data_IF_067644439297
#
_entry.id   IF_067644439297
#
_cell.length_a   1.000
_cell.length_b   1.000
_cell.length_c   1.000
_cell.angle_alpha   90.00
_cell.angle_beta   90.00
_cell.angle_gamma   90.00
#
_symmetry.space_group_name_H-M   'P 1'
#
loop_
_entity.id
_entity.type
_entity.pdbx_description
1 polymer ?
#
# COMPACT_ATOMS: atom_id res chain seq x y z
N UNK A 1 -13.41 -77.90 2.69
CA UNK A 1 -12.89 -76.47 2.15
C UNK A 1 -14.12 -75.87 1.26
N UNK A 2 -14.43 -75.08 2.22
CA UNK A 2 -15.63 -74.02 2.06
C UNK A 2 -15.08 -73.16 1.10
N UNK A 3 -16.69 -73.00 -0.05
CA UNK A 3 -17.95 -72.14 0.17
C UNK A 3 -18.24 -71.04 -0.50
N UNK A 4 -19.21 -70.38 -1.38
CA UNK A 4 -19.90 -69.69 -2.35
C UNK A 4 -19.77 -68.26 -1.96
N UNK A 5 -19.20 -66.88 -2.81
CA UNK A 5 -20.16 -65.84 -2.34
C UNK A 5 -18.95 -64.48 -3.22
N UNK A 6 -19.69 -63.14 -3.63
CA UNK A 6 -19.95 -62.46 -4.26
C UNK A 6 -18.77 -61.26 -4.96
N UNK A 7 -18.33 -60.42 -5.28
CA UNK A 7 -19.62 -59.57 -6.38
C UNK A 7 -18.47 -58.13 -6.79
N UNK A 8 -18.70 -58.02 -8.37
CA UNK A 8 -19.04 -56.59 -8.51
C UNK A 8 -17.54 -55.85 -9.09
N UNK A 9 -17.09 -55.37 -9.94
CA UNK A 9 -16.19 -54.37 -10.62
C UNK A 9 -16.31 -52.76 -10.28
N UNK A 10 -15.34 -51.72 -10.44
CA UNK A 10 -15.43 -50.47 -10.50
C UNK A 10 -15.44 -49.96 -11.83
N UNK A 11 -16.57 -49.27 -12.34
CA UNK A 11 -17.03 -48.71 -13.81
C UNK A 11 -18.61 -47.93 -13.46
N UNK A 12 -18.49 -46.93 -12.81
CA UNK A 12 -19.55 -46.07 -12.14
C UNK A 12 -19.07 -44.65 -11.79
N UNK A 13 -17.61 -44.13 -11.68
CA UNK A 13 -18.01 -42.78 -11.56
C UNK A 13 -17.70 -41.31 -12.66
N UNK A 14 -17.49 -41.69 -14.25
CA UNK A 14 -17.27 -40.95 -15.12
C UNK A 14 -18.73 -41.04 -15.62
N UNK A 15 -19.93 -41.73 -16.05
CA UNK A 15 -20.53 -41.71 -16.39
C UNK A 15 -21.48 -40.68 -15.32
N UNK A 16 -21.94 -40.68 -13.91
CA UNK A 16 -22.62 -40.05 -13.12
C UNK A 16 -22.04 -38.11 -13.52
N UNK A 17 -21.00 -38.06 -13.16
CA UNK A 17 -20.13 -36.19 -13.84
C UNK A 17 -20.82 -35.91 -15.25
N UNK A 18 -20.88 -36.94 -15.98
CA UNK A 18 -21.46 -36.62 -17.72
C UNK A 18 -22.52 -36.33 -17.28
N UNK A 19 -23.56 -37.08 -16.89
CA UNK A 19 -25.03 -36.95 -16.74
C UNK A 19 -25.62 -35.92 -15.60
N UNK A 20 -24.28 -35.33 -14.53
CA UNK A 20 -24.95 -34.32 -13.65
C UNK A 20 -24.60 -32.70 -14.68
N UNK A 21 -23.55 -32.85 -15.53
CA UNK A 21 -23.18 -31.42 -16.03
C UNK A 21 -24.08 -31.55 -17.32
N UNK A 22 -24.34 -32.40 -18.06
CA UNK A 22 -25.75 -32.02 -18.83
C UNK A 22 -27.41 -31.94 -17.75
N UNK A 23 -27.59 -32.07 -17.09
CA UNK A 23 -28.86 -32.12 -16.51
C UNK A 23 -28.39 -30.58 -15.81
N UNK A 24 -27.42 -30.03 -15.45
CA UNK A 24 -27.21 -28.61 -14.99
C UNK A 24 -27.32 -27.62 -16.28
N UNK A 25 -26.80 -27.85 -17.24
CA UNK A 25 -26.85 -27.46 -18.58
C UNK A 25 -28.47 -26.98 -19.38
N UNK A 26 -29.02 -28.09 -19.23
CA UNK A 26 -30.27 -28.05 -19.20
C UNK A 26 -31.42 -27.19 -18.18
N UNK A 27 -30.75 -27.06 -17.27
CA UNK A 27 -31.40 -26.03 -15.67
C UNK A 27 -30.96 -24.96 -16.08
N UNK A 28 -30.06 -24.83 -16.82
CA UNK A 28 -29.37 -23.75 -17.04
C UNK A 28 -30.31 -22.44 -18.82
N UNK A 29 -30.42 -23.55 -19.75
CA UNK A 29 -31.31 -23.35 -20.44
C UNK A 29 -32.34 -23.21 -20.61
N UNK A 30 -33.11 -23.90 -19.46
CA UNK A 30 -34.65 -23.80 -18.74
C UNK A 30 -34.84 -22.51 -18.22
N UNK A 31 -33.72 -21.86 -17.34
CA UNK A 31 -33.87 -20.55 -16.62
C UNK A 31 -33.52 -19.50 -17.66
N UNK A 32 -32.77 -19.40 -18.77
CA UNK A 32 -32.43 -18.19 -19.66
C UNK A 32 -33.86 -18.19 -20.36
N UNK A 33 -34.25 -19.42 -20.77
CA UNK A 33 -35.77 -19.45 -21.85
C UNK A 33 -36.83 -18.76 -20.92
N UNK A 34 -37.03 -18.90 -19.58
CA UNK A 34 -37.80 -18.27 -18.57
C UNK A 34 -37.98 -16.67 -18.07
N UNK A 35 -36.92 -16.19 -18.52
CA UNK A 35 -36.36 -15.07 -18.34
C UNK A 35 -36.90 -14.00 -19.78
N UNK A 36 -37.12 -14.59 -21.18
CA UNK A 36 -37.47 -14.46 -22.31
C UNK A 36 -38.92 -13.86 -22.51
N UNK A 37 -39.70 -14.56 -21.70
CA UNK A 37 -40.95 -14.01 -21.57
C UNK A 37 -41.42 -12.73 -20.97
N UNK A 38 -41.99 -11.79 -21.71
CA UNK A 38 -42.90 -10.42 -20.70
C UNK A 38 -43.81 -10.82 -20.16
N UNK A 39 -43.66 -10.83 -18.70
CA UNK A 39 -44.57 -10.76 -17.82
C UNK A 39 -44.26 -9.88 -17.11
N UNK A 40 -45.31 -8.39 -16.03
CA UNK A 40 -44.93 -7.52 -15.01
C UNK A 40 -44.92 -8.44 -14.04
N UNK A 41 -43.75 -8.70 -13.38
CA UNK A 41 -43.54 -9.29 -11.81
C UNK A 41 -43.32 -8.11 -10.77
N UNK A 42 -44.19 -8.34 -9.92
CA UNK A 42 -44.03 -7.86 -8.49
C UNK A 42 -42.85 -7.61 -7.64
N UNK A 43 -42.33 -6.22 -6.98
CA UNK A 43 -41.30 -6.15 -6.25
C UNK A 43 -41.04 -7.40 -5.04
N UNK A 44 -41.88 -8.10 -4.74
CA UNK A 44 -41.37 -8.87 -3.78
C UNK A 44 -40.11 -10.32 -4.41
N UNK A 45 -40.31 -10.65 -5.63
CA UNK A 45 -39.59 -11.34 -6.21
C UNK A 45 -37.69 -11.16 -6.74
N UNK A 46 -37.56 -9.77 -6.31
CA UNK A 46 -36.51 -9.35 -6.86
C UNK A 46 -35.23 -9.62 -5.03
N UNK A 47 -35.57 -9.17 -4.69
CA UNK A 47 -35.51 -10.32 -2.99
C UNK A 47 -34.97 -11.00 -2.38
N UNK A 48 -36.27 -12.09 -3.27
CA UNK A 48 -35.46 -13.84 -3.27
C UNK A 48 -34.85 -14.17 -4.26
N UNK A 49 -34.72 -13.30 -5.26
CA UNK A 49 -33.20 -13.57 -6.40
C UNK A 49 -31.81 -12.93 -5.98
N UNK A 50 -31.74 -12.25 -5.22
CA UNK A 50 -30.55 -11.24 -4.61
C UNK A 50 -30.23 -12.86 -3.48
N UNK A 51 -31.31 -13.09 -2.90
CA UNK A 51 -30.78 -13.84 -1.75
C UNK A 51 -30.32 -15.84 -2.13
N UNK A 52 -31.02 -15.72 -3.48
CA UNK A 52 -30.30 -16.80 -3.72
C UNK A 52 -29.20 -17.04 -4.50
N UNK A 53 -28.48 -15.68 -4.69
CA UNK A 53 -27.18 -15.68 -5.29
C UNK A 53 -25.89 -15.38 -4.55
N UNK A 54 -26.71 -15.08 -3.36
CA UNK A 54 -25.40 -15.16 -2.20
C UNK A 54 -25.09 -16.50 -1.45
N UNK A 55 -26.13 -17.22 -1.53
CA UNK A 55 -26.17 -18.52 -1.37
C UNK A 55 -25.55 -19.31 -2.06
N UNK A 56 -25.46 -19.10 -3.49
CA UNK A 56 -24.68 -19.90 -4.58
C UNK A 56 -23.43 -19.86 -4.48
N UNK A 57 -22.97 -18.60 -3.81
CA UNK A 57 -21.64 -17.79 -3.78
C UNK A 57 -20.96 -19.40 -2.73
N UNK A 58 -21.59 -19.12 -1.49
CA UNK A 58 -21.39 -19.81 0.13
C UNK A 58 -21.29 -21.50 -0.78
N UNK A 59 -21.93 -21.81 -1.92
CA UNK A 59 -22.35 -23.27 -2.07
C UNK A 59 -20.98 -23.58 -2.69
N UNK A 60 -20.61 -22.65 -3.72
CA UNK A 60 -19.00 -22.85 -4.52
C UNK A 60 -18.00 -22.47 -3.67
N UNK A 61 -17.93 -21.94 -2.62
CA UNK A 61 -17.13 -21.77 -1.44
C UNK A 61 -17.19 -23.44 -0.79
N UNK A 62 -17.99 -23.98 -0.41
CA UNK A 62 -17.95 -25.10 0.11
C UNK A 62 -17.28 -26.56 -1.24
N UNK A 63 -17.49 -26.55 -2.17
CA UNK A 63 -17.18 -27.12 -2.98
C UNK A 63 -16.33 -26.92 -3.59
N UNK A 64 -15.42 -25.62 -3.48
CA UNK A 64 -14.02 -25.37 -3.76
C UNK A 64 -13.10 -25.42 -2.57
N UNK A 65 -13.11 -26.78 -1.48
CA UNK A 65 -12.23 -27.06 -1.08
C UNK A 65 -10.68 -26.68 -0.58
N UNK A 66 -10.12 -25.97 -1.22
CA UNK A 66 -8.46 -25.27 -1.55
C UNK A 66 -8.63 -24.17 -1.17
N UNK A 67 -8.81 -23.80 0.08
CA UNK A 67 -8.53 -22.99 1.29
C UNK A 67 -6.99 -22.54 1.78
N UNK A 68 -6.43 -23.65 1.50
CA UNK A 68 -4.96 -23.59 1.85
C UNK A 68 -3.96 -23.60 0.86
N UNK A 69 -4.59 -23.42 -0.78
CA UNK A 69 -3.25 -23.13 -1.58
C UNK A 69 -3.66 -21.72 -2.67
N UNK A 70 -4.48 -21.57 -2.92
CA UNK A 70 -5.10 -20.28 -3.67
C UNK A 70 -5.44 -19.24 -2.82
N UNK A 71 -4.84 -17.98 -2.38
CA UNK A 71 -4.99 -16.45 -1.55
C UNK A 71 -6.65 -16.49 -1.69
N UNK A 72 -6.44 -15.16 -1.23
CA UNK A 72 -7.58 -14.22 -1.18
C UNK A 72 -8.25 -14.53 -2.43
N UNK A 73 -9.76 -15.34 -2.85
CA UNK A 73 -10.71 -15.06 -3.96
C UNK A 73 -11.41 -13.66 -4.24
N UNK A 74 -10.72 -12.59 -3.71
CA UNK A 74 -11.50 -11.16 -4.09
C UNK A 74 -10.89 -10.23 -4.81
N UNK A 75 -11.38 -9.44 -5.66
CA UNK A 75 -10.70 -8.04 -6.27
C UNK A 75 -11.03 -6.44 -5.10
N UNK A 76 -10.00 -6.17 -5.39
CA UNK A 76 -9.72 -4.93 -4.65
C UNK A 76 -10.03 -3.86 -5.99
N UNK A 77 -11.00 -3.41 -6.06
CA UNK A 77 -11.41 -2.06 -6.96
C UNK A 77 -10.70 -0.76 -6.92
N UNK A 78 -9.76 -0.52 -7.36
CA UNK A 78 -8.54 0.78 -7.29
C UNK A 78 -9.37 1.58 -8.26
N UNK A 79 -9.68 1.91 -9.06
CA UNK A 79 -10.55 2.56 -9.85
C UNK A 79 -11.88 2.95 -9.01
N UNK A 80 -13.06 2.35 -8.71
CA UNK A 80 -14.37 3.04 -8.74
C UNK A 80 -14.82 2.59 -7.70
N UNK A 81 -14.23 1.99 -6.43
CA UNK A 81 -14.63 2.08 -5.26
C UNK A 81 -14.86 3.45 -4.57
N UNK A 82 -16.32 3.29 -4.18
CA UNK A 82 -17.17 4.52 -3.46
C UNK A 82 -17.36 4.11 -1.68
N UNK A 83 -16.83 5.18 -1.04
CA UNK A 83 -17.00 5.12 0.27
C UNK A 83 -18.89 4.39 0.67
N UNK A 84 -18.90 3.35 1.88
CA UNK A 84 -19.86 3.10 2.25
C UNK A 84 -20.53 4.06 3.53
N UNK A 85 -22.01 4.44 3.64
CA UNK A 85 -21.66 4.92 4.83
C UNK A 85 -20.87 4.47 6.37
N UNK A 86 -20.86 3.64 6.49
CA UNK A 86 -19.85 3.20 7.57
C UNK A 86 -18.26 3.76 7.38
N UNK A 87 -18.43 3.75 6.45
CA UNK A 87 -16.53 4.33 5.87
C UNK A 87 -16.85 5.88 5.85
N UNK A 88 -17.56 6.95 5.95
CA UNK A 88 -17.68 7.98 5.00
C UNK A 88 -16.87 8.74 6.25
N UNK A 89 -16.76 8.96 7.52
CA UNK A 89 -16.31 9.83 8.24
C UNK A 89 -14.92 9.78 8.16
N UNK A 90 -14.29 8.62 8.47
CA UNK A 90 -12.72 8.28 8.45
C UNK A 90 -12.27 8.14 6.45
N UNK A 91 -13.33 8.11 5.71
CA UNK A 91 -12.73 8.36 3.89
C UNK A 91 -12.84 10.03 3.95
N UNK A 92 -13.84 10.86 4.77
CA UNK A 92 -13.44 11.95 3.96
C UNK A 92 -12.17 12.79 4.99
N UNK A 93 -11.66 12.37 6.30
CA UNK A 93 -10.87 12.62 7.21
C UNK A 93 -9.45 12.22 5.94
N UNK A 94 -9.18 11.04 5.78
CA UNK A 94 -8.38 11.09 5.31
C UNK A 94 -8.32 11.33 3.76
N UNK A 95 -9.35 11.59 2.80
CA UNK A 95 -9.67 12.09 1.90
C UNK A 95 -9.22 13.85 1.88
N UNK A 96 -9.01 13.89 2.67
CA UNK A 96 -8.72 15.53 2.86
C UNK A 96 -7.42 15.62 2.96
N UNK A 97 -6.42 14.99 3.24
CA UNK A 97 -4.94 14.79 3.30
C UNK A 97 -4.33 13.93 1.83
N UNK A 98 -5.06 13.20 1.19
CA UNK A 98 -5.11 12.86 -0.13
C UNK A 98 -5.45 13.83 -1.33
N UNK A 99 -5.75 14.56 -1.05
CA UNK A 99 -6.08 15.97 -2.09
C UNK A 99 -4.77 16.60 -2.16
N UNK A 100 -4.11 16.71 -1.50
CA UNK A 100 -2.95 17.40 -0.94
C UNK A 100 -1.61 16.94 -2.02
N UNK A 101 -1.63 15.73 -1.84
CA UNK A 101 -0.54 14.33 -2.33
C UNK A 101 0.14 15.12 -3.23
N UNK A 102 -0.62 15.13 -4.67
CA UNK A 102 0.05 15.63 -5.93
C UNK A 102 0.56 17.25 -5.95
N UNK A 103 0.11 17.74 -4.99
CA UNK A 103 0.64 18.89 -4.30
C UNK A 103 1.76 19.10 -4.28
N UNK A 104 2.15 17.83 -3.09
CA UNK A 104 3.58 17.75 -2.35
C UNK A 104 4.24 17.14 -3.88
N UNK A 105 4.04 16.11 -4.24
CA UNK A 105 4.59 15.49 -5.11
C UNK A 105 5.12 16.42 -6.36
N UNK A 106 4.39 17.11 -6.88
CA UNK A 106 4.73 18.69 -7.59
C UNK A 106 5.89 19.57 -7.39
N UNK A 107 5.47 19.63 -6.18
CA UNK A 107 6.39 20.15 -5.20
C UNK A 107 7.86 19.95 -4.58
N UNK A 108 7.83 18.69 -4.75
CA UNK A 108 9.16 18.11 -4.94
C UNK A 108 9.74 18.21 -6.02
N UNK A 109 9.29 17.53 -7.17
CA UNK A 109 9.20 17.34 -8.28
C UNK A 109 10.22 18.74 -8.45
N UNK A 110 9.64 19.95 -8.51
CA UNK A 110 9.89 21.23 -8.65
C UNK A 110 11.00 21.85 -8.12
N UNK A 111 11.49 21.04 -6.94
CA UNK A 111 12.54 21.57 -5.92
C UNK A 111 14.18 21.55 -6.70
N UNK A 112 14.56 22.88 -7.18
CA UNK A 112 15.38 22.83 -7.79
C UNK A 112 16.92 23.18 -7.26
N UNK A 113 16.37 23.03 -5.84
CA UNK A 113 17.73 23.69 -4.74
C UNK A 113 18.31 24.76 -5.06
N UNK A 114 19.40 25.32 -4.18
CA UNK A 114 20.17 26.50 -3.60
C UNK A 114 21.48 26.49 -4.20
N UNK A 115 22.17 25.40 -4.76
CA UNK A 115 23.54 24.50 -4.52
C UNK A 115 24.75 25.67 -4.97
N UNK A 116 24.04 26.59 -6.26
CA UNK A 116 25.07 27.25 -7.13
C UNK A 116 25.27 28.69 -5.89
N UNK A 117 24.58 29.26 -5.16
CA UNK A 117 24.47 30.40 -4.03
C UNK A 117 24.68 29.98 -3.12
N UNK A 118 24.53 29.17 -2.64
CA UNK A 118 25.19 28.50 -1.37
C UNK A 118 27.09 28.63 -1.35
N UNK A 119 27.32 27.88 -2.46
CA UNK A 119 28.45 27.40 -2.50
C UNK A 119 29.66 28.85 -2.83
N UNK A 120 28.90 29.64 -3.31
CA UNK A 120 29.60 31.50 -3.81
C UNK A 120 29.30 31.91 -2.36
N UNK A 121 28.30 32.13 -1.56
CA UNK A 121 28.32 33.03 -0.74
C UNK A 121 29.48 31.87 0.69
N UNK A 122 29.63 30.54 0.19
CA UNK A 122 30.71 30.01 1.09
C UNK A 122 31.88 30.50 0.91
N UNK A 123 32.01 30.24 0.06
CA UNK A 123 33.61 30.29 -1.21
C UNK A 123 34.18 32.17 -0.53
N UNK A 124 33.28 32.94 -0.36
CA UNK A 124 33.34 33.98 -0.29
C UNK A 124 32.19 35.10 0.85
N UNK A 125 32.66 34.59 2.21
CA UNK A 125 32.05 34.71 3.21
C UNK A 125 31.67 36.07 3.90
N UNK A 126 32.55 37.14 3.49
CA UNK A 126 33.14 38.39 3.49
C UNK A 126 32.02 39.53 2.67
N UNK A 127 31.47 38.71 1.25
CA UNK A 127 30.68 39.46 0.05
C UNK A 127 29.33 39.21 1.07
N UNK A 128 28.65 40.53 1.68
CA UNK A 128 27.46 40.18 2.06
C UNK A 128 26.45 40.38 0.72
N UNK A 129 26.27 40.48 -0.48
CA UNK A 129 25.43 40.55 -1.57
C UNK A 129 25.31 39.17 -1.89
N UNK A 130 26.22 38.30 -2.01
CA UNK A 130 26.60 36.88 -2.10
C UNK A 130 25.68 35.74 -1.01
N UNK A 131 25.77 36.45 0.37
CA UNK A 131 25.19 35.77 1.61
C UNK A 131 23.33 35.99 1.34
N UNK A 132 23.63 37.63 1.26
CA UNK A 132 21.72 37.65 0.82
C UNK A 132 21.47 37.11 -0.21
N UNK A 133 21.60 36.77 -1.16
CA UNK A 133 21.57 36.37 -2.75
C UNK A 133 20.47 34.93 -1.97
N UNK A 134 22.22 33.95 -1.33
CA UNK A 134 21.96 32.57 -1.03
C UNK A 134 21.05 32.51 -0.08
N UNK A 135 21.01 33.19 1.00
CA UNK A 135 19.65 33.58 1.81
C UNK A 135 18.14 33.57 1.14
N UNK A 136 17.89 34.13 0.58
CA UNK A 136 17.01 35.12 -0.42
C UNK A 136 16.54 33.64 -1.03
N UNK A 137 17.20 32.98 -1.40
CA UNK A 137 16.63 31.86 -2.38
C UNK A 137 16.39 30.55 -1.71
N UNK A 138 17.52 30.39 -0.42
CA UNK A 138 17.23 28.92 0.96
C UNK A 138 15.88 29.31 1.57
N UNK A 139 15.41 30.36 1.59
CA UNK A 139 14.37 30.55 2.41
C UNK A 139 12.92 29.92 2.04
N UNK A 140 12.42 30.40 0.55
CA UNK A 140 11.59 29.59 0.65
C UNK A 140 12.03 28.34 0.37
N UNK A 141 12.60 27.72 -0.07
CA UNK A 141 12.71 26.18 -0.13
C UNK A 141 12.83 25.56 1.16
N UNK A 142 13.25 26.01 2.26
CA UNK A 142 12.93 25.50 3.76
C UNK A 142 11.61 25.66 3.98
N UNK A 143 10.83 26.49 3.47
CA UNK A 143 9.35 26.21 4.08
C UNK A 143 8.61 25.45 3.21
N UNK A 144 9.34 25.57 1.62
CA UNK A 144 8.78 23.97 0.80
C UNK A 144 8.62 22.51 1.80
N UNK A 145 10.70 22.34 1.92
CA UNK A 145 10.63 21.60 3.08
C UNK A 145 9.53 21.24 4.23
N UNK A 146 9.50 22.20 5.08
CA UNK A 146 8.60 22.14 6.14
C UNK A 146 7.04 21.61 5.53
N UNK A 147 6.79 22.21 4.51
CA UNK A 147 5.41 22.11 4.09
C UNK A 147 5.14 20.38 4.09
N UNK A 148 6.60 19.76 3.34
CA UNK A 148 6.24 18.17 3.21
C UNK A 148 6.64 17.03 4.22
N UNK A 149 7.37 18.28 5.59
CA UNK A 149 7.45 17.11 6.67
C UNK A 149 6.24 17.74 7.43
N UNK A 150 5.22 18.83 7.61
CA UNK A 150 4.19 18.62 8.12
C UNK A 150 3.06 17.83 7.19
N UNK A 151 3.23 17.58 5.96
CA UNK A 151 2.31 16.81 5.41
C UNK A 151 2.73 15.50 5.86
N UNK A 152 4.08 14.79 6.10
CA UNK A 152 4.36 13.44 6.58
C UNK A 152 3.37 13.59 7.76
N UNK A 153 3.10 14.09 9.06
CA UNK A 153 2.65 14.17 10.26
C UNK A 153 1.05 14.05 9.92
N UNK A 154 0.36 14.44 8.77
CA UNK A 154 -1.22 14.54 8.64
C UNK A 154 -1.29 13.03 7.85
N UNK A 155 -0.13 12.49 6.83
CA UNK A 155 -0.50 11.23 6.63
C UNK A 155 -0.27 10.03 7.92
N UNK A 156 1.09 10.27 8.51
CA UNK A 156 0.80 9.52 9.74
C UNK A 156 -0.72 9.02 10.52
N UNK A 157 -1.64 10.62 10.83
CA UNK A 157 -2.62 10.60 11.83
C UNK A 157 -3.83 9.48 10.74
N UNK A 158 -3.96 10.38 9.32
CA UNK A 158 -4.65 9.48 8.72
C UNK A 158 -4.22 7.63 8.08
N UNK A 159 -3.38 7.61 8.13
CA UNK A 159 -2.82 5.71 8.77
C UNK A 159 -3.46 5.58 9.51
N UNK A 160 -3.24 5.96 10.78
CA UNK A 160 -3.73 5.53 12.21
C UNK A 160 -5.20 5.47 11.74
N UNK A 161 -5.95 6.51 11.85
CA UNK A 161 -7.57 6.21 11.36
C UNK A 161 -7.72 4.77 10.49
N UNK A 162 -7.07 4.51 9.22
CA UNK A 162 -7.29 3.59 8.16
C UNK A 162 -7.09 2.40 9.32
N UNK A 163 -5.76 2.34 10.46
CA UNK A 163 -5.05 1.25 10.48
C UNK A 163 -6.81 0.85 11.46
N UNK A 164 -7.38 1.45 12.45
CA UNK A 164 -8.58 1.51 13.34
C UNK A 164 -9.56 0.66 12.49
N UNK A 165 -9.87 1.47 11.41
CA UNK A 165 -11.04 0.58 10.59
C UNK A 165 -10.99 -0.87 10.26
N UNK A 166 -9.33 -0.87 9.77
CA UNK A 166 -9.26 -2.09 8.63
C UNK A 166 -8.76 -3.10 9.82
N UNK A 167 -8.74 -3.13 10.68
CA UNK A 167 -8.35 -4.02 12.29
C UNK A 167 -9.30 -4.30 12.96
N UNK A 168 -9.81 -3.37 13.08
CA UNK A 168 -11.41 -3.62 14.54
C UNK A 168 -12.08 -5.00 14.51
N UNK A 169 -12.06 -5.71 15.83
CA UNK A 169 -12.72 -7.41 15.87
C UNK A 169 -14.29 -6.39 15.90
N UNK A 170 -14.83 -7.34 15.45
CA UNK A 170 -15.14 -8.86 15.07
C UNK A 170 -14.52 -9.56 13.51
N UNK A 171 -14.38 -8.31 12.83
CA UNK A 171 -13.85 -8.84 10.99
C UNK A 171 -12.68 -9.38 11.36
N UNK A 172 -12.80 -10.21 10.38
CA UNK A 172 -11.29 -10.85 9.58
C UNK A 172 -10.69 -9.53 9.19
N UNK A 173 -9.14 -10.13 8.42
CA UNK A 173 -8.74 -9.07 7.49
C UNK A 173 -9.17 -9.08 6.24
N UNK A 174 -9.14 -10.29 5.63
CA UNK A 174 -10.40 -10.90 4.79
C UNK A 174 -11.73 -9.61 4.15
N UNK A 175 -12.78 -10.01 5.53
CA UNK A 175 -13.84 -9.64 5.10
C UNK A 175 -13.66 -7.55 5.53
N UNK A 176 -12.59 -7.22 6.29
CA UNK A 176 -12.25 -5.88 6.17
C UNK A 176 -11.74 -5.48 4.88
N UNK A 177 -11.35 -5.91 4.42
CA UNK A 177 -10.94 -5.46 2.87
C UNK A 177 -11.96 -5.58 1.38
N UNK A 178 -12.84 -6.80 1.60
CA UNK A 178 -14.28 -7.92 1.25
C UNK A 178 -14.99 -6.16 1.55
N UNK A 179 -15.19 -5.50 2.41
CA UNK A 179 -16.39 -4.75 2.71
C UNK A 179 -16.31 -3.41 2.75
N UNK A 180 -14.68 -3.03 3.63
CA UNK A 180 -13.97 -1.36 3.27
C UNK A 180 -13.33 -1.10 2.03
N UNK A 181 -13.78 -1.40 0.84
CA UNK A 181 -12.87 -1.07 -0.25
C UNK A 181 -12.78 0.28 -0.58
N UNK A 182 -13.05 1.41 -0.14
CA UNK A 182 -12.95 2.66 0.01
C UNK A 182 -11.97 2.85 0.67
N UNK A 183 -12.05 2.29 1.99
CA UNK A 183 -10.67 2.63 2.88
C UNK A 183 -9.11 1.79 2.16
N UNK A 184 -9.70 0.85 1.80
CA UNK A 184 -8.46 0.11 1.45
C UNK A 184 -7.97 0.64 -0.07
N UNK A 185 -8.85 0.99 -0.65
CA UNK A 185 -8.08 2.22 -1.67
C UNK A 185 -7.14 3.00 -1.25
N UNK A 186 -8.08 3.93 -0.24
CA UNK A 186 -7.02 5.32 0.70
C UNK A 186 -5.97 4.71 1.27
N UNK A 187 -5.61 3.34 1.75
CA UNK A 187 -4.71 2.46 2.20
C UNK A 187 -3.34 3.14 1.63
N UNK A 188 -3.67 2.00 0.00
CA UNK A 188 -2.86 1.94 -1.16
C UNK A 188 -2.45 3.74 -1.64
N UNK A 189 -3.40 4.27 -1.69
CA UNK A 189 -3.12 5.22 -2.32
C UNK A 189 -2.05 6.20 -1.01
N UNK A 190 -2.31 6.46 0.17
CA UNK A 190 -1.10 6.72 1.36
C UNK A 190 0.60 6.05 0.80
N UNK A 191 0.37 4.38 0.36
CA UNK A 191 1.67 3.83 0.00
C UNK A 191 1.81 4.06 -1.09
N UNK A 192 1.14 4.53 -1.99
CA UNK A 192 1.59 4.88 -3.33
C UNK A 192 2.30 6.63 -3.42
N UNK A 193 1.58 7.15 -2.40
CA UNK A 193 2.64 8.35 -2.68
C UNK A 193 3.49 8.34 -1.95
N UNK A 194 3.67 7.59 -0.54
CA UNK A 194 5.19 7.39 -0.27
C UNK A 194 6.01 7.12 -0.88
N UNK A 195 6.17 5.93 -1.28
CA UNK A 195 6.71 5.64 -2.05
C UNK A 195 7.30 6.24 -3.31
N UNK A 196 6.78 7.47 -4.07
CA UNK A 196 6.80 7.96 -5.23
C UNK A 196 7.36 9.42 -4.64
N UNK A 197 7.10 9.71 -3.12
CA UNK A 197 7.52 10.53 -2.50
C UNK A 197 9.36 10.14 -2.11
N UNK A 198 9.61 9.63 -1.62
CA UNK A 198 10.65 9.08 -1.21
C UNK A 198 11.56 8.72 -2.57
N UNK A 199 11.17 7.75 -3.67
CA UNK A 199 11.77 7.73 -5.07
C UNK A 199 12.21 9.24 -5.78
N UNK A 200 11.47 10.04 -5.41
CA UNK A 200 11.65 11.38 -6.02
C UNK A 200 12.51 12.29 -4.82
N UNK A 201 13.03 12.46 -3.65
CA UNK A 201 13.56 12.64 -2.65
C UNK A 201 14.94 11.90 -2.74
N UNK A 202 15.41 10.65 -2.93
CA UNK A 202 16.44 10.26 -3.36
C UNK A 202 17.33 10.50 -4.67
N UNK A 203 16.61 11.21 -5.46
CA UNK A 203 17.14 11.82 -6.70
C UNK A 203 17.53 13.22 -6.99
N UNK A 204 17.38 14.28 -5.10
CA UNK A 204 17.70 15.45 -5.29
C UNK A 204 18.65 15.56 -3.73
N UNK A 205 19.56 15.92 -3.90
CA UNK A 205 20.38 15.43 -2.72
C UNK A 205 20.42 16.90 -2.49
N UNK A 206 20.16 18.28 -3.09
CA UNK A 206 19.75 19.05 -2.89
C UNK A 206 19.33 19.48 -1.22
N UNK A 207 18.41 19.08 -1.27
CA UNK A 207 17.20 19.08 0.07
C UNK A 207 17.83 18.75 1.24
N UNK A 208 18.84 18.24 1.52
CA UNK A 208 19.40 18.05 2.60
C UNK A 208 20.83 19.44 2.66
N UNK A 209 21.34 19.75 1.67
CA UNK A 209 22.49 20.56 1.68
C UNK A 209 21.83 22.02 1.78
N UNK A 210 20.80 22.07 1.25
CA UNK A 210 19.80 23.73 1.28
C UNK A 210 19.53 23.45 3.06
N UNK A 211 18.79 22.64 3.47
CA UNK A 211 18.33 22.57 4.64
C UNK A 211 19.27 22.73 5.96
N UNK A 212 21.28 22.25 5.80
CA UNK A 212 22.13 22.17 6.24
C UNK A 212 22.70 23.46 6.15
N UNK A 213 22.42 24.02 5.38
CA UNK A 213 23.20 25.50 4.77
C UNK A 213 21.91 26.32 6.24
N UNK A 214 20.70 26.13 5.45
CA UNK A 214 19.80 27.51 6.79
C UNK A 214 20.18 27.35 7.88
N UNK A 215 20.57 25.94 8.28
CA UNK A 215 20.44 25.42 10.28
C UNK A 215 21.87 26.12 10.14
N UNK A 216 22.86 26.28 9.51
CA UNK A 216 23.94 26.88 10.06
C UNK A 216 23.88 28.70 9.69
N UNK A 217 23.38 28.64 9.35
CA UNK A 217 23.53 30.56 9.24
C UNK A 217 22.23 31.00 9.98
N UNK A 218 21.04 30.24 10.44
CA UNK A 218 20.66 30.88 11.40
C UNK A 218 21.18 31.06 12.94
N UNK A 219 21.87 29.62 13.31
CA UNK A 219 22.75 29.55 14.51
C UNK A 219 23.66 30.53 14.11
N UNK A 220 24.13 31.15 13.55
CA UNK A 220 25.05 32.23 13.22
C UNK A 220 24.34 33.90 13.45
N UNK A 221 23.22 34.04 12.56
CA UNK A 221 22.67 34.96 12.44
C UNK A 221 22.14 35.65 13.74
N UNK A 222 21.33 34.56 14.95
CA UNK A 222 20.77 34.75 16.37
C UNK A 222 21.56 35.61 17.06
N UNK A 223 23.00 35.44 17.05
CA UNK A 223 23.77 36.63 17.71
C UNK A 223 23.67 38.12 16.87
N UNK A 224 23.20 38.33 15.76
CA UNK A 224 23.17 39.51 15.17
C UNK A 224 21.77 39.99 15.02
N UNK A 225 20.70 39.44 15.17
CA UNK A 225 18.88 39.72 15.49
C UNK A 225 18.64 40.14 14.21
N UNK A 226 19.64 39.93 12.86
CA UNK A 226 18.97 40.26 11.52
C UNK A 226 17.60 39.75 10.97
N UNK A 227 17.03 38.26 11.42
CA UNK A 227 16.01 38.20 10.45
C UNK A 227 14.77 37.39 11.54
N UNK A 228 13.94 37.70 12.01
CA UNK A 228 12.86 37.78 12.93
C UNK A 228 11.68 36.88 12.22
N UNK A 229 11.32 36.92 11.18
CA UNK A 229 10.45 36.99 10.27
C UNK A 229 10.32 34.99 10.23
N UNK A 230 11.44 34.41 9.34
CA UNK A 230 11.87 33.16 9.17
C UNK A 230 11.93 31.99 10.36
N UNK A 231 12.54 33.01 11.48
CA UNK A 231 12.73 32.46 12.72
C UNK A 231 11.70 31.70 13.51
N UNK A 232 10.12 32.26 12.88
CA UNK A 232 9.22 32.51 13.42
C UNK A 232 8.17 30.90 12.42
N UNK A 233 9.17 30.75 11.62
CA UNK A 233 7.91 30.03 10.38
C UNK A 233 9.20 28.32 10.80
N UNK A 234 10.14 28.59 11.12
CA UNK A 234 11.13 27.27 11.52
C UNK A 234 11.71 27.23 12.73
N UNK A 235 11.35 27.17 13.91
CA UNK A 235 11.43 26.51 15.33
C UNK A 235 12.91 25.76 15.56
N UNK A 236 13.85 26.27 16.34
CA UNK A 236 14.98 25.15 16.79
C UNK A 236 14.74 23.62 16.38
N UNK A 237 13.16 23.43 17.39
CA UNK A 237 12.91 22.04 18.02
C UNK A 237 12.15 21.35 16.75
N UNK A 238 11.21 22.13 15.67
CA UNK A 238 10.94 22.09 14.04
C UNK A 238 12.37 21.27 13.62
N UNK A 239 13.17 22.24 13.44
CA UNK A 239 14.46 22.12 12.73
C UNK A 239 15.38 20.58 13.13
N UNK A 240 15.12 20.63 14.33
CA UNK A 240 16.10 19.15 14.46
C UNK A 240 15.06 17.85 14.31
N UNK A 241 13.67 17.51 13.90
CA UNK A 241 12.66 17.21 13.44
C UNK A 241 12.97 16.48 12.27
N UNK A 242 13.01 17.71 11.46
CA UNK A 242 12.82 17.85 9.95
C UNK A 242 13.98 17.27 9.54
N UNK A 243 15.36 17.81 10.04
CA UNK A 243 16.75 17.25 9.94
C UNK A 243 16.85 15.65 9.89
N UNK A 244 15.97 15.51 11.34
CA UNK A 244 16.20 13.72 11.17
C UNK A 244 15.14 12.68 9.68
N UNK A 245 14.31 13.59 9.69
CA UNK A 245 13.06 13.32 8.87
C UNK A 245 14.16 13.51 7.03
N UNK A 246 14.99 14.48 7.06
CA UNK A 246 15.43 14.59 5.48
C UNK A 246 16.41 13.85 6.02
N UNK A 247 17.37 13.21 6.55
CA UNK A 247 18.68 12.29 6.63
C UNK A 247 18.39 10.77 6.07
N UNK A 248 17.13 10.42 6.60
CA UNK A 248 16.53 9.15 6.07
C UNK A 248 16.19 9.03 4.90
N UNK A 249 17.08 7.96 4.30
CA UNK A 249 16.63 7.73 2.92
C UNK A 249 15.28 7.69 1.94
N UNK A 250 14.40 7.37 3.01
CA UNK A 250 13.07 6.84 2.48
C UNK A 250 12.05 7.76 4.11
N UNK A 251 12.07 9.00 3.75
CA UNK A 251 11.49 9.79 4.83
C UNK A 251 9.94 9.46 5.13
N UNK A 252 9.13 9.35 4.13
CA UNK A 252 7.77 8.87 4.31
C UNK A 252 7.90 8.05 4.66
N UNK A 253 7.93 6.56 3.99
CA UNK A 253 7.86 4.89 4.62
C UNK A 253 8.15 5.17 6.05
N UNK A 254 9.25 5.99 6.71
CA UNK A 254 9.69 5.77 8.12
C UNK A 254 8.97 6.24 9.21
N UNK A 255 8.54 7.37 8.46
CA UNK A 255 7.29 8.10 9.23
C UNK A 255 6.24 6.53 9.07
N UNK A 256 5.72 6.21 8.04
CA UNK A 256 4.44 5.27 8.00
C UNK A 256 4.54 4.32 9.34
N UNK A 257 6.25 3.35 9.05
CA UNK A 257 6.49 2.37 9.53
C UNK A 257 6.60 2.71 11.13
N UNK A 258 7.01 3.52 11.38
CA UNK A 258 6.81 3.93 12.74
C UNK A 258 5.44 4.22 13.23
N UNK A 259 4.43 4.79 12.53
CA UNK A 259 3.36 5.00 12.87
C UNK A 259 2.71 3.93 12.92
N UNK A 260 2.85 2.71 12.26
CA UNK A 260 1.97 1.06 12.44
C UNK A 260 2.65 0.29 13.66
N UNK A 261 3.74 0.90 13.90
CA UNK A 261 4.76 0.04 14.78
C UNK A 261 4.35 1.04 16.37
N UNK A 262 3.99 2.16 16.12
CA UNK A 262 3.60 2.67 17.79
C UNK A 262 2.06 2.46 17.39
N UNK A 263 0.92 2.15 16.94
CA UNK A 263 0.17 1.87 16.91
C UNK A 263 -0.67 0.68 16.76
N UNK A 264 0.77 -0.69 16.92
CA UNK A 264 0.25 -2.15 17.26
C UNK A 264 0.49 -1.55 19.19
N UNK A 265 1.49 -1.05 19.33
CA UNK A 265 2.27 -1.06 20.48
C UNK A 265 1.23 -0.30 21.54
N UNK A 266 0.59 0.85 20.88
CA UNK A 266 -0.19 1.41 22.15
C UNK A 266 -1.85 0.53 22.14
N UNK A 267 -2.44 0.25 20.69
CA UNK A 267 -3.58 -0.41 20.84
C UNK A 267 -3.43 -2.09 21.51
N UNK A 268 -3.32 -2.23 23.30
CA UNK A 268 -2.56 -3.66 23.08
C UNK A 268 -3.95 -4.32 23.98
N UNK A 269 -5.21 -4.22 23.19
CA UNK A 269 -6.58 -4.71 23.36
C UNK A 269 -6.11 -5.47 22.07
N UNK A 270 -5.90 -4.70 20.97
CA UNK A 270 -5.79 -5.18 19.21
C UNK A 270 -4.81 -6.31 19.37
N UNK A 271 -5.20 -7.51 18.43
CA UNK A 271 -4.07 -8.66 18.40
C UNK A 271 -2.91 -7.86 17.33
N UNK A 272 -1.80 -8.51 17.55
CA UNK A 272 -0.68 -7.53 16.56
C UNK A 272 -1.12 -8.38 15.08
N UNK A 273 -1.68 -9.45 15.56
CA UNK A 273 -1.86 -10.49 14.31
C UNK A 273 -3.21 -10.07 13.63
N UNK A 274 -4.04 -9.15 13.77
CA UNK A 274 -5.19 -8.23 13.05
C UNK A 274 -4.30 -7.31 12.19
N UNK A 275 -3.27 -6.85 12.60
CA UNK A 275 -2.71 -5.44 11.65
C UNK A 275 -1.60 -6.20 10.89
N UNK A 276 -1.15 -6.94 10.88
CA UNK A 276 -0.08 -7.86 10.39
C UNK A 276 -0.63 -8.93 9.42
N UNK A 277 -1.61 -9.54 9.12
CA UNK A 277 -2.86 -10.33 8.43
C UNK A 277 -3.39 -9.30 7.74
N UNK A 278 -3.52 -7.95 8.17
CA UNK A 278 -4.29 -7.15 7.02
C UNK A 278 -3.33 -6.95 6.27
N UNK A 279 -1.73 -6.50 6.25
CA UNK A 279 -1.18 -6.18 5.38
C UNK A 279 -0.86 -7.29 4.87
N UNK A 280 -0.45 -8.51 5.29
CA UNK A 280 -0.02 -9.68 4.31
C UNK A 280 -1.48 -10.22 3.38
N UNK A 281 -2.59 -9.90 4.12
CA UNK A 281 -3.83 -10.60 3.08
C UNK A 281 -3.80 -9.19 1.68
N UNK A 282 -3.41 -7.72 2.19
CA UNK A 282 -3.67 -6.78 1.11
C UNK A 282 -2.41 -7.20 0.10
N UNK A 283 -1.01 -7.60 0.75
CA UNK A 283 -0.04 -7.80 -0.39
C UNK A 283 -0.41 -9.10 -0.83
N UNK A 284 -1.19 -10.21 -0.74
CA UNK A 284 -1.85 -11.68 -1.41
C UNK A 284 -2.65 -11.33 -2.23
N UNK A 285 -3.62 -10.19 -1.68
CA UNK A 285 -4.68 -9.47 -3.09
C UNK A 285 -4.04 -9.16 -4.20
N UNK A 286 -3.04 -8.29 -4.20
CA UNK A 286 -2.56 -7.32 -4.99
C UNK A 286 -1.72 -8.27 -5.95
N UNK A 287 -0.92 -9.77 -5.00
CA UNK A 287 0.11 -10.77 -5.86
C UNK A 287 -1.21 -11.37 -6.96
N UNK A 288 -2.09 -11.78 -6.06
CA UNK A 288 -3.31 -12.73 -7.06
C UNK A 288 -3.75 -11.17 -8.23
N UNK A 289 -4.53 -10.31 -7.88
CA UNK A 289 -4.76 -9.97 -9.19
C UNK A 289 -3.99 -9.27 -10.19
N UNK A 290 -2.32 -9.71 -9.99
CA UNK A 290 -1.72 -9.15 -10.67
C UNK A 290 -0.35 -10.50 -11.52
N UNK A 291 -1.22 -11.67 -10.99
CA UNK A 291 -0.28 -12.99 -11.64
C UNK A 291 -1.60 -13.30 -12.16
N UNK A 292 -2.88 -13.16 -11.78
CA UNK A 292 -4.41 -13.93 -12.72
C UNK A 292 -4.32 -12.94 -13.95
N UNK A 293 -4.72 -13.01 -15.39
CA UNK A 293 -5.59 -12.54 -16.33
C UNK A 293 -6.40 -12.18 -16.34
N UNK A 294 -7.74 -12.85 -15.46
CA UNK A 294 -8.82 -12.54 -15.54
C UNK A 294 -8.87 -11.26 -14.61
N UNK A 295 -8.20 -11.10 -14.03
CA UNK A 295 -8.27 -10.30 -13.03
C UNK A 295 -7.29 -8.72 -13.18
N UNK A 296 -6.24 -8.88 -13.87
CA UNK A 296 -5.52 -7.98 -14.73
C UNK A 296 -5.84 -7.76 -15.82
N UNK A 297 -6.42 -7.89 -16.23
CA UNK A 297 -7.05 -7.68 -17.76
C UNK A 297 -8.57 -6.44 -17.06
N UNK A 298 -9.12 -6.93 -16.16
CA UNK A 298 -9.74 -5.98 -15.21
C UNK A 298 -9.55 -4.16 -15.25
N UNK A 299 -8.49 -3.97 -15.03
CA UNK A 299 -7.25 -2.88 -14.66
C UNK A 299 -7.74 -1.94 -16.19
N UNK A 300 -8.64 -0.90 -16.30
CA UNK A 300 -8.51 0.02 -17.51
C UNK A 300 -7.09 0.34 -17.77
N UNK A 301 -6.41 0.68 -16.92
CA UNK A 301 -5.20 1.76 -17.63
C UNK A 301 -3.82 0.61 -16.82
N UNK A 302 -2.39 0.96 -17.52
CA UNK A 302 -1.48 0.78 -17.13
C UNK A 302 -0.92 1.18 -16.01
N UNK A 303 -1.27 2.22 -15.93
CA UNK A 303 -1.38 3.42 -14.33
C UNK A 303 -1.87 2.68 -12.98
N UNK A 304 -3.10 1.78 -13.28
CA UNK A 304 -3.62 1.04 -12.44
C UNK A 304 -2.46 -0.57 -12.37
N UNK A 305 -2.00 -1.11 -13.15
CA UNK A 305 -1.46 -2.02 -12.75
C UNK A 305 0.11 -1.63 -11.93
N UNK A 306 0.60 -0.69 -12.22
CA UNK A 306 1.69 -0.34 -11.38
C UNK A 306 1.81 0.58 -10.44
N UNK A 307 0.35 1.29 -10.09
CA UNK A 307 -0.09 1.23 -8.80
C UNK A 307 -0.38 0.25 -8.13
N UNK A 308 -0.73 -0.86 -8.24
CA UNK A 308 -1.40 -2.40 -7.71
C UNK A 308 0.39 -3.21 -7.05
N UNK A 309 1.69 -2.94 -8.22
CA UNK A 309 2.69 -3.43 -7.82
C UNK A 309 3.16 -2.63 -6.48
N UNK A 310 3.42 -1.10 -6.77
CA UNK A 310 4.16 -0.17 -5.63
C UNK A 310 3.27 -0.27 -4.69
N UNK A 311 1.74 -0.92 -4.27
CA UNK A 311 0.69 -1.44 -2.96
C UNK A 311 1.47 -2.42 -2.53
N UNK A 312 1.41 -3.35 -3.45
CA UNK A 312 2.17 -4.55 -2.75
C UNK A 312 3.63 -5.05 -2.58
N UNK A 313 4.22 -3.59 -2.94
CA UNK A 313 5.97 -3.58 -2.27
C UNK A 313 5.55 -2.19 -1.05
N UNK A 314 4.61 -1.42 -0.78
CA UNK A 314 4.70 -0.81 0.00
C UNK A 314 4.25 -1.64 1.12
N UNK A 315 3.07 -2.62 1.21
CA UNK A 315 2.24 -3.08 2.76
C UNK A 315 3.54 -4.37 3.15
N UNK A 316 4.52 -4.74 2.03
CA UNK A 316 5.34 -5.53 2.16
C UNK A 316 6.25 -5.03 3.25
N UNK A 317 6.67 -4.07 2.58
CA UNK A 317 7.79 -2.87 3.80
C UNK A 317 7.04 -3.00 5.12
N UNK A 318 6.05 -2.21 4.80
CA UNK A 318 5.46 -1.77 5.74
C UNK A 318 5.07 -3.45 7.34
N UNK A 319 4.96 -4.84 6.43
CA UNK A 319 4.92 -5.76 7.22
C UNK A 319 6.34 -6.00 7.86
N UNK A 320 7.52 -6.00 6.81
CA UNK A 320 8.42 -6.37 7.20
C UNK A 320 8.58 -5.63 8.64
N UNK A 321 8.67 -4.06 8.94
CA UNK A 321 8.74 -3.42 9.75
C UNK A 321 8.03 -3.74 11.19
N UNK A 322 6.56 -4.02 10.97
CA UNK A 322 5.97 -4.65 11.87
C UNK A 322 5.96 -5.72 12.70
N UNK A 323 5.95 -6.73 11.62
CA UNK A 323 5.89 -8.35 12.26
C UNK A 323 7.18 -8.50 12.64
N UNK A 324 6.93 -9.60 13.85
CA UNK A 324 8.60 -9.90 14.69
C UNK A 324 9.53 -10.32 13.97
N UNK A 325 8.49 -11.54 12.83
CA UNK A 325 10.00 -12.07 12.16
C UNK A 325 10.27 -11.57 10.51
N UNK A 326 9.73 -11.01 10.37
CA UNK A 326 9.96 -9.96 9.57
C UNK A 326 8.48 -10.25 8.16
N UNK A 327 8.87 -10.16 6.55
CA UNK A 327 8.68 -10.51 5.80
C UNK A 327 9.37 -11.44 5.12
N UNK A 328 10.46 -11.56 5.09
CA UNK A 328 11.12 -13.01 5.07
C UNK A 328 11.80 -13.90 5.27
N UNK A 329 10.82 -13.94 6.89
CA UNK A 329 11.20 -15.38 7.57
C UNK A 329 9.93 -16.34 6.55
N UNK A 330 10.37 -17.60 6.93
CA UNK A 330 9.95 -19.18 6.08
C UNK A 330 8.32 -19.32 6.61
N UNK A 331 8.24 -18.60 8.13
CA UNK A 331 6.95 -18.66 8.54
C UNK A 331 6.11 -17.27 8.47
N UNK A 332 6.31 -16.12 7.31
CA UNK A 332 5.52 -14.63 7.23
C UNK A 332 4.81 -15.74 6.23
N UNK A 333 3.00 -14.86 6.26
CA UNK A 333 2.12 -14.97 5.86
C UNK A 333 2.58 -14.51 3.94
N UNK A 334 3.27 -13.61 3.86
CA UNK A 334 3.35 -13.17 2.82
C UNK A 334 4.48 -14.04 1.96
N UNK A 335 3.94 -14.27 0.82
CA UNK A 335 4.89 -15.13 -0.51
C UNK A 335 5.66 -14.13 -1.09
N UNK A 336 7.12 -14.02 -0.48
CA UNK A 336 7.83 -13.16 -0.70
C UNK A 336 8.23 -13.76 -2.36
N UNK A 337 8.62 -14.56 -2.67
CA UNK A 337 8.66 -15.70 -3.96
C UNK A 337 7.90 -15.06 -4.81
N UNK A 338 6.70 -15.29 -4.80
CA UNK A 338 5.95 -14.76 -5.86
C UNK A 338 5.56 -13.28 -5.86
N UNK A 339 5.37 -12.49 -4.90
CA UNK A 339 5.61 -11.23 -5.36
C UNK A 339 7.04 -10.45 -5.94
N UNK A 340 7.77 -11.27 -5.96
CA UNK A 340 9.40 -10.46 -6.46
C UNK A 340 9.00 -11.16 -7.73
N UNK A 341 8.43 -12.61 -8.01
CA UNK A 341 8.01 -12.88 -9.52
C UNK A 341 7.24 -11.92 -10.05
N UNK A 342 6.68 -11.93 -9.27
CA UNK A 342 5.00 -10.48 -10.59
C UNK A 342 6.29 -9.71 -11.06
N UNK A 343 6.69 -9.20 -9.79
CA UNK A 343 7.86 -7.78 -10.41
C UNK A 343 8.69 -8.10 -11.55
N UNK A 344 9.35 -9.04 -11.70
CA UNK A 344 10.37 -9.38 -12.49
C UNK A 344 9.52 -10.07 -13.83
N UNK A 345 8.36 -10.15 -14.07
CA UNK A 345 8.09 -10.51 -15.14
C UNK A 345 7.35 -9.29 -15.72
N UNK A 346 7.72 -7.94 -15.56
CA UNK A 346 7.04 -6.98 -16.05
C UNK A 346 8.35 -6.43 -16.77
N UNK A 347 8.43 -5.28 -17.84
CA UNK A 347 9.42 -4.46 -17.88
C UNK A 347 10.36 -3.85 -17.05
N UNK A 348 11.80 -4.14 -17.23
CA UNK A 348 12.39 -3.69 -16.28
C UNK A 348 12.63 -2.05 -15.85
N UNK A 349 12.40 -1.39 -16.20
CA UNK A 349 12.33 0.19 -16.61
C UNK A 349 11.22 0.98 -15.34
N UNK A 350 10.05 -0.24 -15.43
CA UNK A 350 8.75 -0.05 -15.02
C UNK A 350 8.94 -0.71 -13.24
N UNK A 351 9.54 -1.51 -13.09
CA UNK A 351 9.71 -1.93 -11.29
C UNK A 351 10.99 -1.94 -10.86
N UNK A 352 12.30 -1.35 -11.73
CA UNK A 352 13.36 -1.68 -10.74
C UNK A 352 13.88 -0.38 -9.43
N UNK A 353 12.61 0.58 -9.58
CA UNK A 353 12.80 1.26 -8.47
C UNK A 353 11.87 0.74 -7.18
N UNK A 354 10.72 -0.43 -7.78
CA UNK A 354 10.27 -0.92 -6.80
C UNK A 354 11.18 -2.07 -6.03
N UNK A 355 12.01 -2.70 -6.77
CA UNK A 355 13.03 -3.91 -6.46
C UNK A 355 14.07 -3.33 -6.08
N UNK A 356 14.64 -1.76 -5.51
CA UNK A 356 14.85 -1.10 -5.53
C UNK A 356 14.68 -0.89 -3.85
N UNK A 357 13.05 -1.00 -3.41
CA UNK A 357 12.68 -0.15 -2.31
C UNK A 357 12.62 -1.36 -1.64
N UNK A 358 12.61 -2.83 -2.43
CA UNK A 358 12.79 -4.11 -1.96
C UNK A 358 14.24 -4.21 -0.96
N UNK A 359 15.15 -3.87 -1.44
CA UNK A 359 16.63 -4.12 -1.43
C UNK A 359 16.61 -3.45 -0.14
N UNK A 360 16.35 -1.89 -0.54
CA UNK A 360 17.37 -1.25 0.49
C UNK A 360 16.78 -0.57 1.20
N UNK A 361 15.30 -0.60 1.55
CA UNK A 361 14.14 -0.14 2.58
C UNK A 361 14.07 -1.42 3.54
N UNK A 362 13.81 -2.32 3.41
CA UNK A 362 13.34 -4.01 4.54
C UNK A 362 14.45 -3.63 5.18
N UNK A 363 13.72 -4.15 6.91
CA UNK A 363 14.43 -4.49 7.95
C UNK A 363 15.18 -5.41 8.00
N UNK A 364 14.40 -6.96 7.55
CA UNK A 364 15.19 -8.28 7.30
C UNK A 364 15.44 -8.74 6.54
N UNK A 365 15.73 -8.12 5.08
CA UNK A 365 16.28 -9.03 4.44
C UNK A 365 17.95 -9.14 4.00
N UNK A 366 18.48 -8.76 5.03
CA UNK A 366 19.77 -9.02 5.30
C UNK A 366 19.72 -10.06 6.62
N UNK A 367 19.02 -10.51 7.52
CA UNK A 367 19.29 -11.61 8.34
C UNK A 367 19.49 -12.86 7.81
N UNK A 368 20.65 -13.70 8.66
CA UNK A 368 20.69 -14.45 8.83
C UNK A 368 19.97 -15.83 7.94
N UNK A 369 18.83 -15.48 9.00
CA UNK A 369 17.10 -16.06 8.99
C UNK A 369 16.36 -16.07 7.56
N UNK A 370 16.74 -15.21 6.32
CA UNK A 370 16.53 -14.97 5.04
C UNK A 370 16.88 -16.03 3.90
N UNK A 371 15.95 -16.71 3.29
CA UNK A 371 16.45 -17.93 2.48
C UNK A 371 17.40 -17.41 1.11
N UNK A 372 18.43 -17.34 1.14
CA UNK A 372 19.41 -17.66 0.15
C UNK A 372 18.09 -17.38 -1.16
N UNK A 373 17.38 -18.16 -1.45
CA UNK A 373 17.04 -17.80 -3.09
C UNK A 373 16.38 -16.48 -3.15
N UNK A 374 15.59 -16.18 -1.90
CA UNK A 374 14.96 -14.76 -2.13
C UNK A 374 16.03 -13.76 -2.13
N UNK A 375 17.42 -13.66 -1.86
CA UNK A 375 18.57 -12.77 -1.53
C UNK A 375 18.82 -12.70 -2.97
N UNK A 376 19.28 -13.97 -3.93
CA UNK A 376 19.58 -13.91 -4.69
C UNK A 376 18.70 -13.40 -6.06
N UNK A 377 17.03 -13.53 -6.35
CA UNK A 377 15.91 -12.80 -6.54
C UNK A 377 16.59 -11.24 -6.59
N UNK A 378 16.66 -10.90 -5.28
CA UNK A 378 16.65 -9.01 -5.30
C UNK A 378 17.94 -8.99 -5.27
N UNK A 379 19.23 -10.09 -5.61
CA UNK A 379 20.49 -9.36 -6.60
C UNK A 379 20.58 -8.89 -8.19
#
# INVERSE_FOLDING_TARGET
MLYFFLLVPPLRHDLLLFQLCSHISALITFLDNFLTLHIPVCPSLSFVFLSCRSQMGNLLKVLTCTELEHGPNFFLDFENAQPTEGEREVWNQVNSVLQDSENILFGLHSYKGAGQEIRDAIQNPNDLMLQERAWNLVCPLVIKLKKFYSFSLRLEEALKSLLVSLTCPPLTPTQHLEREQALAKQFAEILHFTLRFDELKMRIPAIQNDFSYYRRTISRNRINNMNLDIENEVNNEMANRMSLFYAEATPMLKTLSNATTNFVTENKTLPLENTTDCLSTMASVCKVMLETPEYSSRFSSEDTLLFCMRVMVGVIILYDYVHPNGAFNKSSKIDMKGCIKVLKDQPADNVEGLLNALKFTTKHLNDESTPKNIRAMLQ
#
